data_IF_918103605444
#
_entry.id   IF_918103605444
#
_cell.length_a   1.000
_cell.length_b   1.000
_cell.length_c   1.000
_cell.angle_alpha   90.00
_cell.angle_beta   90.00
_cell.angle_gamma   90.00
#
_symmetry.space_group_name_H-M   'P 1'
#
loop_
_entity.id
_entity.type
_entity.pdbx_description
1 polymer ?
#
# COMPACT_ATOMS: atom_id res chain seq x y z
N UNK A 1 -0.35 28.52 21.25
CA UNK A 1 -0.22 28.10 19.66
C UNK A 1 -1.12 27.20 18.96
N UNK A 2 -1.91 28.12 18.07
CA UNK A 2 -2.80 27.13 17.60
C UNK A 2 -2.21 25.83 17.00
N UNK A 3 -2.91 25.00 17.68
CA UNK A 3 -2.88 23.36 16.80
C UNK A 3 -3.22 23.38 15.58
N UNK A 4 -2.14 23.07 14.33
CA UNK A 4 -2.58 23.00 12.98
C UNK A 4 -3.52 22.09 12.75
N UNK A 5 -4.82 22.74 12.01
CA UNK A 5 -5.67 21.46 11.62
C UNK A 5 -5.04 21.05 10.65
N UNK A 6 -5.56 19.83 10.82
CA UNK A 6 -5.92 18.94 9.47
C UNK A 6 -6.39 19.04 8.16
N UNK A 7 -5.21 19.39 6.95
CA UNK A 7 -5.62 19.62 5.75
C UNK A 7 -5.63 18.13 4.75
N UNK A 8 -4.62 17.43 5.48
CA UNK A 8 -4.38 15.99 4.25
C UNK A 8 -4.80 14.88 5.26
N UNK A 9 -5.81 13.62 4.43
CA UNK A 9 -5.92 12.74 5.50
C UNK A 9 -5.25 11.83 4.28
N UNK A 10 -3.94 10.99 4.96
CA UNK A 10 -3.61 10.19 3.99
C UNK A 10 -3.43 9.01 4.56
N UNK A 11 -3.51 7.97 3.64
CA UNK A 11 -4.00 6.29 3.80
C UNK A 11 -2.76 5.69 2.86
N UNK A 12 -2.20 4.81 3.75
CA UNK A 12 -1.68 3.41 3.03
C UNK A 12 -2.71 2.96 2.19
N UNK A 13 -2.45 1.92 1.72
CA UNK A 13 -3.58 1.08 1.00
C UNK A 13 -3.56 -0.36 1.23
N UNK A 14 -2.29 -1.50 1.58
CA UNK A 14 -2.34 -2.48 1.99
C UNK A 14 -2.69 -2.74 3.19
N UNK A 15 -3.55 -2.82 3.73
CA UNK A 15 -3.91 -3.25 5.25
C UNK A 15 -4.48 -2.00 5.60
N UNK A 16 -5.31 -1.42 4.86
CA UNK A 16 -5.59 0.50 5.39
C UNK A 16 -6.82 0.12 4.86
N UNK A 17 -6.88 0.60 3.29
CA UNK A 17 -7.94 0.76 2.43
C UNK A 17 -8.08 -0.85 1.47
N UNK A 18 -6.92 -1.30 1.29
CA UNK A 18 -7.43 -2.56 0.36
C UNK A 18 -6.60 -3.76 1.15
N UNK A 19 -7.37 -5.05 0.81
CA UNK A 19 -6.93 -6.17 1.77
C UNK A 19 -6.09 -6.86 0.74
N UNK A 20 -4.95 -7.43 1.60
CA UNK A 20 -3.95 -8.02 0.59
C UNK A 20 -3.55 -9.29 1.48
N UNK A 21 -2.89 -10.17 0.57
CA UNK A 21 -2.44 -11.70 1.24
C UNK A 21 -1.09 -11.02 2.03
N UNK A 22 -1.12 -11.97 3.22
CA UNK A 22 -0.14 -11.77 4.17
C UNK A 22 0.96 -12.68 3.80
N UNK A 23 1.24 -13.84 3.13
CA UNK A 23 2.17 -14.78 2.79
C UNK A 23 1.72 -15.08 1.49
N UNK A 24 2.96 -15.95 1.27
CA UNK A 24 2.94 -16.22 -0.45
C UNK A 24 2.41 -17.58 -0.39
N UNK A 25 2.05 -18.62 0.51
CA UNK A 25 1.09 -19.66 0.44
C UNK A 25 -0.41 -19.08 0.62
N UNK A 26 -0.82 -17.99 0.89
CA UNK A 26 -2.21 -17.28 0.58
C UNK A 26 -2.40 -16.72 -0.56
N UNK A 27 -1.56 -16.17 -1.05
CA UNK A 27 -1.18 -15.98 -2.32
C UNK A 27 -1.41 -17.10 -3.47
N UNK A 28 -0.94 -17.82 -3.09
CA UNK A 28 -0.82 -18.59 -3.98
C UNK A 28 -2.21 -20.00 -4.22
N UNK A 29 -2.53 -19.93 -3.41
CA UNK A 29 -4.25 -20.53 -3.03
C UNK A 29 -4.81 -20.03 -3.55
N UNK A 30 -5.11 -18.21 -3.51
CA UNK A 30 -6.04 -17.36 -4.87
C UNK A 30 -5.83 -17.36 -5.90
N UNK A 31 -4.18 -17.42 -6.33
CA UNK A 31 -3.92 -17.67 -8.13
C UNK A 31 -4.36 -19.37 -8.76
N UNK A 32 -4.45 -20.16 -7.84
CA UNK A 32 -4.40 -21.65 -7.95
C UNK A 32 -3.43 -22.16 -8.48
N UNK A 33 -2.58 -21.47 -7.86
CA UNK A 33 -1.00 -22.25 -7.90
C UNK A 33 -0.56 -23.17 -6.61
N UNK A 34 0.34 -24.05 -7.14
CA UNK A 34 0.03 -25.44 -6.14
C UNK A 34 1.16 -24.40 -5.17
N UNK A 35 1.46 -24.77 -3.72
CA UNK A 35 2.21 -24.69 -2.77
C UNK A 35 3.64 -25.92 -3.18
N UNK A 36 4.67 -25.20 -3.44
CA UNK A 36 5.77 -25.95 -3.55
C UNK A 36 6.82 -25.77 -2.80
N UNK A 37 7.12 -26.73 -1.83
CA UNK A 37 8.20 -26.81 -0.27
C UNK A 37 9.24 -26.73 -0.85
N UNK A 38 10.33 -25.71 -0.71
CA UNK A 38 11.33 -25.50 -1.19
C UNK A 38 12.56 -26.25 -0.17
N UNK A 39 13.79 -26.88 -0.46
CA UNK A 39 14.52 -27.31 0.45
C UNK A 39 14.88 -25.82 2.31
N UNK A 40 15.38 -26.29 3.04
CA UNK A 40 15.21 -25.21 4.56
C UNK A 40 16.52 -24.22 3.76
N UNK A 41 17.45 -24.59 3.41
CA UNK A 41 18.72 -23.91 2.50
C UNK A 41 18.10 -22.80 1.33
N UNK A 42 17.32 -23.38 0.37
CA UNK A 42 16.64 -22.80 -0.61
C UNK A 42 15.66 -21.89 0.25
N UNK A 43 14.98 -21.87 1.28
CA UNK A 43 14.08 -20.71 1.92
C UNK A 43 14.71 -19.52 2.44
N UNK A 44 15.93 -19.92 3.41
CA UNK A 44 16.91 -18.70 3.61
C UNK A 44 17.34 -17.74 2.61
N UNK A 45 17.95 -18.60 1.49
CA UNK A 45 18.46 -17.94 0.30
C UNK A 45 17.45 -17.07 -0.28
N UNK A 46 16.31 -17.69 -0.42
CA UNK A 46 15.07 -17.08 -1.17
C UNK A 46 14.58 -15.29 -0.38
N UNK A 47 14.66 -15.85 1.30
CA UNK A 47 13.75 -14.49 1.78
C UNK A 47 14.75 -13.50 1.58
N UNK A 48 16.39 -13.77 1.64
CA UNK A 48 17.36 -12.52 1.65
C UNK A 48 17.33 -12.07 0.12
N UNK A 49 17.21 -12.60 -1.19
CA UNK A 49 16.85 -12.70 -2.56
C UNK A 49 15.90 -11.34 -2.62
N UNK A 50 14.50 -12.20 -1.84
CA UNK A 50 13.27 -11.48 -2.41
C UNK A 50 13.18 -10.76 -1.46
N UNK A 51 14.01 -9.79 -0.54
CA UNK A 51 13.71 -8.58 -0.29
C UNK A 51 14.30 -7.66 -1.07
N UNK A 52 15.13 -7.88 -1.47
CA UNK A 52 16.08 -6.91 -2.28
C UNK A 52 15.40 -6.83 -3.48
N UNK A 53 14.58 -7.80 -4.57
CA UNK A 53 14.11 -8.07 -5.71
C UNK A 53 12.57 -6.83 -5.51
N UNK A 54 12.29 -7.12 -3.96
CA UNK A 54 10.30 -6.43 -4.09
C UNK A 54 11.22 -4.90 -3.33
N UNK A 55 12.22 -4.66 -3.13
CA UNK A 55 12.53 -3.11 -3.09
C UNK A 55 13.07 -2.53 -4.49
N UNK A 56 13.31 -3.21 -5.11
CA UNK A 56 13.74 -2.93 -6.42
C UNK A 56 12.46 -2.83 -7.63
N UNK A 57 11.78 -3.53 -6.75
CA UNK A 57 10.28 -3.52 -7.61
C UNK A 57 9.52 -2.53 -7.52
N UNK A 58 9.28 -2.43 -6.18
CA UNK A 58 8.45 -1.29 -5.53
C UNK A 58 8.99 0.23 -5.79
N UNK A 59 10.07 0.33 -6.09
CA UNK A 59 10.91 1.45 -6.16
C UNK A 59 11.13 1.85 -7.91
N UNK A 60 10.33 0.65 -8.59
CA UNK A 60 10.46 0.97 -10.21
C UNK A 60 11.65 1.14 -11.08
N UNK A 61 12.41 0.58 -10.04
CA UNK A 61 13.78 -0.22 -10.58
C UNK A 61 13.61 -1.60 -11.71
N UNK A 62 13.09 -2.34 -11.06
CA UNK A 62 12.64 -3.63 -12.09
C UNK A 62 11.39 -3.69 -12.61
N UNK A 63 11.76 -3.93 -14.47
CA UNK A 63 10.37 -4.03 -14.77
C UNK A 63 9.68 -5.54 -14.51
N UNK A 64 8.18 -5.77 -14.63
CA UNK A 64 7.66 -6.96 -13.93
C UNK A 64 8.13 -7.88 -14.61
N UNK A 65 8.32 -7.87 -16.22
CA UNK A 65 8.77 -9.06 -16.56
C UNK A 65 10.15 -9.71 -16.18
N UNK A 66 11.11 -8.38 -16.17
CA UNK A 66 12.39 -8.98 -15.09
C UNK A 66 12.20 -9.44 -13.60
N UNK A 67 11.32 -9.03 -13.07
CA UNK A 67 10.38 -8.70 -11.53
C UNK A 67 10.52 -10.46 -11.70
N UNK A 68 9.53 -11.60 -12.59
CA UNK A 68 8.67 -12.53 -12.59
C UNK A 68 10.07 -13.53 -12.77
N UNK A 69 10.54 -13.39 -13.72
CA UNK A 69 12.11 -14.18 -14.09
C UNK A 69 13.07 -14.22 -12.67
N UNK A 70 13.32 -13.28 -11.78
CA UNK A 70 14.11 -13.11 -10.98
C UNK A 70 13.74 -14.20 -9.45
N UNK A 71 12.29 -13.82 -9.29
CA UNK A 71 11.69 -14.72 -8.36
C UNK A 71 11.88 -16.16 -8.96
N UNK A 72 11.30 -15.99 -10.06
CA UNK A 72 11.03 -18.15 -10.78
C UNK A 72 12.47 -18.28 -10.42
N UNK A 73 13.78 -17.84 -10.60
CA UNK A 73 15.14 -17.88 -10.50
C UNK A 73 15.38 -17.96 -8.92
N UNK A 74 15.21 -17.20 -8.36
CA UNK A 74 15.23 -17.32 -6.41
C UNK A 74 14.98 -18.06 -5.96
N UNK A 75 13.32 -18.80 -6.34
CA UNK A 75 12.85 -20.10 -5.71
C UNK A 75 13.60 -21.47 -6.28
N UNK A 76 14.57 -20.75 -6.80
CA UNK A 76 15.60 -22.30 -7.39
C UNK A 76 14.58 -23.36 -8.71
N UNK A 77 13.45 -22.42 -9.34
CA UNK A 77 12.91 -22.67 -10.84
C UNK A 77 11.44 -23.77 -9.95
N UNK A 78 11.33 -23.29 -8.68
CA UNK A 78 10.28 -24.47 -8.35
C UNK A 78 8.77 -23.90 -8.52
N UNK A 79 9.12 -22.26 -9.12
CA UNK A 79 7.90 -21.56 -9.96
C UNK A 79 8.09 -20.83 -11.01
N UNK A 80 7.60 -20.95 -12.07
CA UNK A 80 7.35 -20.70 -13.80
C UNK A 80 7.25 -19.24 -13.30
N UNK A 81 8.26 -18.14 -14.13
CA UNK A 81 7.65 -16.76 -14.53
C UNK A 81 6.15 -16.62 -14.19
N UNK A 82 5.39 -17.26 -14.95
CA UNK A 82 4.02 -16.74 -15.59
C UNK A 82 3.34 -17.20 -13.74
N UNK A 83 3.60 -18.49 -13.44
CA UNK A 83 2.87 -18.60 -11.87
C UNK A 83 3.70 -17.26 -11.25
N UNK A 84 4.44 -17.05 -11.08
CA UNK A 84 5.22 -16.13 -9.99
C UNK A 84 4.02 -15.01 -10.06
N UNK A 85 3.60 -14.46 -11.59
CA UNK A 85 2.80 -13.30 -12.18
C UNK A 85 1.54 -13.61 -11.78
N UNK A 86 1.15 -14.71 -11.70
CA UNK A 86 -0.39 -15.11 -11.14
C UNK A 86 -0.63 -15.05 -9.69
N UNK A 87 0.52 -15.48 -8.90
CA UNK A 87 0.57 -15.06 -7.60
C UNK A 87 0.87 -13.65 -7.05
N UNK A 88 1.16 -13.06 -7.57
CA UNK A 88 1.49 -11.56 -7.44
C UNK A 88 0.18 -10.80 -8.05
N UNK A 89 -0.15 -11.17 -9.06
CA UNK A 89 -2.08 -10.50 -9.15
C UNK A 89 -2.90 -10.75 -8.18
N UNK A 90 -2.94 -11.95 -7.75
CA UNK A 90 -3.36 -12.17 -6.86
C UNK A 90 -3.88 -11.90 -5.13
N UNK A 91 -2.05 -10.75 -5.54
CA UNK A 91 -1.99 -10.44 -3.37
C UNK A 91 -2.62 -9.40 -3.42
N UNK A 92 -3.44 -8.61 -3.85
CA UNK A 92 -4.31 -7.47 -4.18
C UNK A 92 -5.64 -7.99 -4.15
N UNK A 93 -6.58 -7.87 -3.17
CA UNK A 93 -7.78 -8.35 -2.70
C UNK A 93 -8.75 -7.02 -2.71
N UNK A 94 -10.11 -6.96 -2.65
CA UNK A 94 -10.81 -5.88 -2.29
C UNK A 94 -10.73 -4.88 -0.87
N UNK A 95 -11.52 -3.76 -1.42
CA UNK A 95 -11.38 -2.69 -0.58
C UNK A 95 -12.14 -3.04 0.93
N UNK A 96 -11.34 -2.83 2.49
CA UNK A 96 -11.83 -2.71 3.14
C UNK A 96 -13.64 -2.48 3.33
N UNK A 97 -14.28 -2.98 4.26
CA UNK A 97 -15.91 -2.51 4.14
C UNK A 97 -15.95 -1.20 4.67
N UNK A 98 -16.82 -0.43 3.85
CA UNK A 98 -16.79 1.17 4.03
C UNK A 98 -15.92 2.40 3.88
N UNK A 99 -14.62 2.05 3.47
CA UNK A 99 -13.80 2.47 3.21
C UNK A 99 -13.78 3.84 2.34
N UNK A 100 -14.03 2.94 1.25
CA UNK A 100 -14.82 3.64 0.16
C UNK A 100 -15.70 5.36 0.29
N UNK A 101 -17.02 4.66 1.21
CA UNK A 101 -18.02 5.33 1.72
C UNK A 101 -17.40 6.58 2.72
N UNK A 102 -16.24 6.06 3.10
CA UNK A 102 -15.27 6.82 4.32
C UNK A 102 -14.77 8.38 3.41
N UNK A 103 -14.03 7.59 2.54
CA UNK A 103 -13.46 8.86 1.77
C UNK A 103 -14.96 9.76 0.66
N UNK A 104 -15.50 9.18 0.63
CA UNK A 104 -16.69 10.00 -0.09
C UNK A 104 -16.57 11.20 1.14
N UNK A 105 -16.76 10.90 1.86
CA UNK A 105 -17.71 11.29 3.05
C UNK A 105 -16.61 12.63 3.25
N UNK A 106 -15.07 12.30 3.48
CA UNK A 106 -13.77 13.36 3.57
C UNK A 106 -13.78 14.03 2.47
N UNK A 107 -14.64 13.77 1.02
CA UNK A 107 -14.03 14.66 -0.39
C UNK A 107 -15.18 15.61 -0.09
N UNK A 108 -16.18 15.47 0.86
CA UNK A 108 -17.02 16.20 0.94
C UNK A 108 -17.02 17.26 1.98
N UNK A 109 -15.73 17.44 2.85
CA UNK A 109 -15.35 18.69 3.98
C UNK A 109 -14.23 19.62 2.89
N UNK A 110 -14.56 20.49 3.58
CA UNK A 110 -14.17 22.03 2.67
C UNK A 110 -12.67 22.43 3.78
N UNK A 111 -11.33 22.23 2.76
CA UNK A 111 -9.96 22.47 3.30
C UNK A 111 -9.64 20.85 3.53
N UNK A 112 -10.23 19.50 2.98
CA UNK A 112 -9.91 18.08 3.40
C UNK A 112 -9.29 17.83 2.21
N UNK A 113 -8.23 17.70 1.78
CA UNK A 113 -8.11 17.22 0.64
C UNK A 113 -7.41 14.89 1.44
N UNK A 114 -7.82 14.38 0.58
CA UNK A 114 -7.78 12.73 0.32
C UNK A 114 -6.72 12.49 -0.65
N UNK A 115 -5.93 11.78 0.12
CA UNK A 115 -4.40 10.97 -0.76
C UNK A 115 -4.11 9.55 0.12
N UNK A 116 -3.40 9.06 -0.82
CA UNK A 116 -2.75 7.57 -0.27
C UNK A 116 -0.92 7.97 -0.47
N UNK A 117 -0.31 7.23 0.15
CA UNK A 117 1.26 6.91 0.17
C UNK A 117 1.04 5.45 0.46
N UNK A 118 1.97 4.73 -0.67
CA UNK A 118 1.99 3.39 -0.72
C UNK A 118 2.97 3.20 -1.38
N UNK A 119 3.61 1.62 -0.61
CA UNK A 119 4.99 1.15 -1.20
C UNK A 119 4.16 0.10 -1.81
N UNK A 120 4.18 0.17 -3.27
CA UNK A 120 3.44 -1.05 -4.25
C UNK A 120 4.34 -1.16 -5.76
N UNK A 121 3.81 -1.51 -6.53
CA UNK A 121 4.42 -1.96 -7.77
C UNK A 121 3.65 -1.80 -9.01
N UNK A 122 4.17 -1.77 -10.50
CA UNK A 122 3.37 -1.48 -11.64
C UNK A 122 2.27 -2.58 -11.77
N UNK A 123 2.58 -3.35 -11.36
CA UNK A 123 1.25 -4.44 -11.58
C UNK A 123 0.42 -4.61 -10.51
N UNK A 124 0.82 -4.49 -9.28
CA UNK A 124 -0.75 -4.04 -8.28
C UNK A 124 -1.78 -2.92 -8.35
N UNK A 125 -0.86 -2.18 -8.90
CA UNK A 125 -1.28 -0.09 -8.86
C UNK A 125 -2.04 -0.83 -10.48
N UNK A 126 -1.84 -1.14 -11.53
CA UNK A 126 -2.71 -1.02 -12.45
C UNK A 126 -3.82 -1.88 -12.56
N UNK A 127 -3.87 -2.92 -11.19
CA UNK A 127 -4.82 -3.98 -10.87
C UNK A 127 -5.81 -2.72 -10.00
N UNK A 128 -5.34 -2.53 -9.23
CA UNK A 128 -5.70 -1.33 -8.37
C UNK A 128 -6.50 -0.31 -9.15
N UNK A 129 -5.86 0.01 -9.94
CA UNK A 129 -6.87 1.08 -10.99
C UNK A 129 -7.87 0.73 -11.87
N UNK A 130 -7.57 -0.64 -11.72
CA UNK A 130 -8.50 -1.27 -13.11
C UNK A 130 -8.50 -1.12 -14.17
N UNK A 131 -7.09 -0.68 -14.31
CA UNK A 131 -5.90 -0.81 -15.76
C UNK A 131 -6.20 -1.53 -16.53
N UNK A 132 -6.32 -2.82 -15.82
CA UNK A 132 -6.12 -4.27 -16.60
C UNK A 132 -7.21 -4.79 -17.55
N UNK A 133 -8.35 -4.51 -17.09
CA UNK A 133 -9.54 -5.19 -18.39
C UNK A 133 -10.77 -4.40 -18.15
N UNK A 134 -11.56 -4.09 -18.74
CA UNK A 134 -13.03 -3.02 -18.75
C UNK A 134 -13.93 -4.22 -17.92
N UNK A 135 -13.47 -5.25 -17.75
CA UNK A 135 -14.37 -6.42 -17.03
C UNK A 135 -14.07 -6.56 -15.44
N UNK A 136 -13.05 -5.87 -15.13
CA UNK A 136 -12.29 -5.91 -13.98
C UNK A 136 -11.82 -4.84 -13.28
N UNK A 137 -13.06 -4.36 -12.20
CA UNK A 137 -13.17 -2.74 -11.91
C UNK A 137 -12.33 -3.16 -11.00
N UNK A 138 -11.50 -1.50 -10.79
CA UNK A 138 -10.11 -0.95 -10.12
C UNK A 138 -11.27 -0.99 -8.67
N UNK A 139 -10.23 -0.72 -7.70
CA UNK A 139 -10.73 -0.35 -6.17
C UNK A 139 -11.76 1.14 -6.21
N UNK A 140 -13.16 1.40 -6.03
CA UNK A 140 -13.58 2.63 -5.66
C UNK A 140 -13.14 3.46 -4.87
N UNK A 141 -12.83 2.88 -3.61
CA UNK A 141 -11.90 3.62 -2.65
C UNK A 141 -10.68 4.30 -3.08
N UNK A 142 -9.52 3.71 -4.04
CA UNK A 142 -8.42 4.24 -4.45
C UNK A 142 -9.04 5.56 -5.88
N UNK A 143 -10.12 5.23 -6.45
CA UNK A 143 -10.98 5.88 -7.44
C UNK A 143 -11.50 6.81 -6.77
N UNK A 144 -11.74 6.93 -5.68
CA UNK A 144 -12.23 8.41 -4.81
C UNK A 144 -10.69 9.20 -4.16
N UNK A 145 -10.00 8.85 -4.29
CA UNK A 145 -8.98 9.45 -3.62
C UNK A 145 -8.21 10.93 -4.84
N UNK A 146 -8.00 12.12 -3.95
CA UNK A 146 -7.78 13.11 -4.88
C UNK A 146 -6.04 13.41 -5.07
N UNK A 147 -6.04 12.39 -4.39
CA UNK A 147 -4.03 12.22 -4.71
C UNK A 147 -3.94 11.10 -4.20
N UNK A 148 -2.98 10.31 -5.54
CA UNK A 148 -2.42 9.15 -5.47
C UNK A 148 -0.42 9.29 -5.49
N UNK A 149 0.06 8.67 -4.58
CA UNK A 149 1.57 8.90 -4.49
C UNK A 149 1.84 7.30 -4.23
N UNK A 150 3.06 7.07 -5.08
CA UNK A 150 2.71 5.51 -4.74
C UNK A 150 4.26 5.43 -5.19
N UNK A 151 5.08 4.31 -4.78
CA UNK A 151 6.16 4.04 -4.48
C UNK A 151 7.07 4.18 -5.66
N UNK A 152 7.05 3.40 -6.29
CA UNK A 152 7.45 2.81 -7.83
C UNK A 152 7.77 3.85 -9.23
N UNK A 153 6.49 5.03 -9.10
CA UNK A 153 6.04 6.16 -9.57
C UNK A 153 7.68 7.19 -8.72
N UNK A 154 7.65 7.13 -7.25
CA UNK A 154 8.30 7.90 -7.00
C UNK A 154 9.77 7.89 -6.94
N UNK A 155 10.22 6.66 -7.22
CA UNK A 155 11.60 5.69 -6.99
C UNK A 155 11.72 5.76 -5.09
N UNK A 156 11.22 5.31 -4.59
CA UNK A 156 11.02 5.65 -3.03
C UNK A 156 10.04 4.98 -2.49
N UNK A 157 10.42 4.29 -1.14
CA UNK A 157 9.66 3.85 -0.66
C UNK A 157 9.75 4.12 0.86
N UNK A 158 8.25 3.64 1.58
CA UNK A 158 8.75 3.76 2.93
C UNK A 158 9.67 2.88 3.87
N UNK A 159 9.96 3.10 5.11
CA UNK A 159 9.81 3.86 6.28
C UNK A 159 10.68 4.86 5.62
N UNK A 160 11.89 5.25 4.51
CA UNK A 160 12.61 6.16 3.94
C UNK A 160 12.56 7.31 4.35
N UNK A 161 12.56 8.26 4.94
CA UNK A 161 12.46 9.72 5.41
C UNK A 161 11.91 10.43 3.98
N UNK A 162 12.92 9.95 3.03
CA UNK A 162 12.86 10.76 1.56
C UNK A 162 11.01 10.87 0.88
N UNK A 163 10.92 9.57 0.85
CA UNK A 163 9.28 9.31 0.43
C UNK A 163 8.52 10.44 0.89
N UNK A 164 8.33 10.42 2.74
CA UNK A 164 7.49 11.43 3.02
C UNK A 164 7.89 13.04 2.89
N UNK A 165 8.85 13.29 2.58
CA UNK A 165 9.64 14.20 2.49
C UNK A 165 8.93 14.93 0.73
N UNK A 166 8.93 13.81 0.38
CA UNK A 166 8.33 13.86 -1.16
C UNK A 166 7.09 14.08 -1.75
N UNK A 167 6.13 13.52 -0.29
CA UNK A 167 4.90 13.60 -0.73
C UNK A 167 4.45 14.61 0.19
N UNK A 168 4.86 15.54 1.32
CA UNK A 168 4.80 16.74 1.51
C UNK A 168 4.74 17.77 0.49
N UNK A 169 5.70 18.13 -0.06
CA UNK A 169 6.03 18.62 -1.54
C UNK A 169 4.89 18.36 -2.66
N UNK A 170 4.22 16.71 -2.78
CA UNK A 170 3.52 16.81 -4.28
C UNK A 170 2.01 17.06 -3.07
N UNK A 171 1.79 17.30 -2.06
CA UNK A 171 0.56 17.28 -1.71
C UNK A 171 0.36 19.17 -0.94
N UNK A 172 1.67 19.77 -1.01
CA UNK A 172 1.87 21.03 -0.83
C UNK A 172 1.08 21.00 0.84
N UNK A 173 1.79 20.44 1.73
CA UNK A 173 1.57 20.49 3.17
C UNK A 173 2.79 20.45 4.22
N UNK A 174 2.28 20.78 5.23
CA UNK A 174 3.24 20.41 6.31
C UNK A 174 2.77 19.73 7.17
N UNK A 175 3.76 19.02 7.86
CA UNK A 175 3.90 17.94 8.32
C UNK A 175 2.73 18.09 9.29
N UNK A 176 2.65 18.73 10.47
CA UNK A 176 1.75 19.05 11.31
C UNK A 176 0.31 18.55 11.32
N UNK A 177 -0.17 19.08 9.00
CA UNK A 177 -1.20 19.35 8.96
C UNK A 177 -1.71 17.95 8.19
N UNK A 178 -1.02 16.97 8.35
CA UNK A 178 -0.83 15.52 7.77
C UNK A 178 -1.49 14.66 8.83
N UNK A 179 -2.88 13.95 8.67
CA UNK A 179 -3.05 12.46 9.29
C UNK A 179 -2.46 11.70 8.64
N UNK A 180 -1.77 10.53 8.85
CA UNK A 180 -1.57 9.37 7.80
C UNK A 180 -2.04 7.95 8.90
N UNK A 181 -2.80 7.09 7.98
CA UNK A 181 -3.23 5.96 8.56
C UNK A 181 -1.99 4.94 7.70
N UNK A 182 -1.55 4.04 8.47
CA UNK A 182 -0.97 2.72 7.99
C UNK A 182 -0.61 1.86 8.82
N UNK A 183 -0.88 0.31 8.31
CA UNK A 183 -0.87 -0.68 9.21
C UNK A 183 0.94 -1.46 9.83
N UNK A 184 1.86 -0.84 9.23
CA UNK A 184 2.91 -0.60 9.82
C UNK A 184 3.62 -0.18 10.39
N UNK A 185 3.80 -0.48 11.88
CA UNK A 185 4.55 0.55 12.83
C UNK A 185 5.73 1.60 12.80
N UNK A 186 6.42 0.78 12.10
CA UNK A 186 7.48 0.99 11.57
C UNK A 186 7.30 2.52 10.31
N UNK A 187 6.41 2.20 9.47
CA UNK A 187 5.73 3.28 8.92
C UNK A 187 5.05 4.90 9.50
N UNK A 188 4.32 4.54 10.38
CA UNK A 188 3.88 5.34 11.16
C UNK A 188 4.91 6.07 11.63
N UNK A 189 5.85 5.89 12.58
CA UNK A 189 7.00 5.77 13.44
C UNK A 189 7.95 6.55 12.42
N UNK A 190 8.18 6.17 11.12
CA UNK A 190 9.19 7.11 10.72
C UNK A 190 8.50 8.65 10.01
N UNK A 191 7.08 8.67 9.68
CA UNK A 191 6.41 9.70 9.23
C UNK A 191 6.08 10.65 10.72
N UNK A 192 6.16 9.77 11.96
CA UNK A 192 5.80 10.83 13.07
C UNK A 192 7.04 11.53 13.78
N UNK A 193 8.19 10.86 13.18
CA UNK A 193 9.67 11.58 13.30
C UNK A 193 10.03 12.39 12.49
N UNK A 194 9.07 13.02 11.34
CA UNK A 194 8.79 13.89 10.43
C UNK A 194 7.64 14.82 10.65
N UNK A 195 7.33 14.71 12.05
CA UNK A 195 6.30 15.45 12.53
C UNK A 195 4.79 15.50 12.09
N UNK A 196 4.68 14.54 11.48
CA UNK A 196 3.04 14.10 11.06
C UNK A 196 2.80 13.49 12.14
N UNK A 197 1.00 13.56 12.31
CA UNK A 197 0.40 12.65 12.92
C UNK A 197 -0.15 11.35 12.32
N UNK A 198 0.03 10.77 12.84
CA UNK A 198 0.04 8.79 12.64
C UNK A 198 -0.68 8.30 13.81
N UNK A 199 -1.41 7.44 12.65
CA UNK A 199 -2.24 6.37 13.27
C UNK A 199 -2.05 4.86 12.63
N UNK A 200 -1.88 3.63 13.56
CA UNK A 200 -1.13 2.24 13.29
C UNK A 200 -2.54 1.84 13.16
N UNK A 201 -2.84 0.95 11.92
CA UNK A 201 -4.46 0.54 11.82
C UNK A 201 -4.23 -1.18 12.12
N UNK A 202 -5.00 -1.62 12.49
CA UNK A 202 -5.14 -3.19 13.20
C UNK A 202 -6.31 -3.44 11.72
N UNK A 203 -5.09 -3.91 10.86
CA UNK A 203 -5.89 -4.74 9.80
C UNK A 203 -6.79 -5.95 9.87
N UNK A 204 -6.99 -6.37 10.89
CA UNK A 204 -7.40 -7.58 11.09
C UNK A 204 -8.83 -7.16 11.86
N UNK A 205 -9.43 -5.86 12.37
CA UNK A 205 -10.37 -4.71 12.34
C UNK A 205 -11.27 -4.13 11.70
N UNK A 206 -12.23 -3.85 11.45
CA UNK A 206 -12.62 -3.02 10.94
C UNK A 206 -12.06 -1.51 10.84
N UNK A 207 -11.01 -1.35 9.44
CA UNK A 207 -10.23 -0.46 9.30
C UNK A 207 -11.35 0.81 9.12
N UNK A 208 -12.48 0.66 8.88
CA UNK A 208 -12.93 2.46 8.23
C UNK A 208 -13.93 2.48 9.34
N UNK A 209 -14.45 2.23 10.38
CA UNK A 209 -14.64 2.34 12.08
C UNK A 209 -13.40 3.16 12.85
N UNK A 210 -12.42 1.96 12.48
CA UNK A 210 -10.93 2.81 13.43
C UNK A 210 -10.56 4.56 12.65
N UNK A 211 -10.15 4.21 11.43
CA UNK A 211 -10.32 5.90 10.40
C UNK A 211 -10.96 6.63 11.07
N UNK A 212 -12.61 6.53 11.16
CA UNK A 212 -13.50 7.24 11.77
C UNK A 212 -13.47 8.04 13.09
N UNK A 213 -13.12 6.81 13.84
CA UNK A 213 -13.04 7.02 15.16
C UNK A 213 -12.04 8.32 15.47
N UNK A 214 -10.62 7.76 15.25
CA UNK A 214 -9.28 8.68 14.82
C UNK A 214 -9.67 10.21 14.32
N UNK A 215 -10.53 10.12 12.79
CA UNK A 215 -10.81 11.39 12.39
C UNK A 215 -11.73 11.90 13.59
N UNK A 216 -12.63 11.82 14.26
CA UNK A 216 -13.25 12.23 15.06
C UNK A 216 -12.26 13.04 15.96
N UNK A 217 -11.24 11.95 16.61
CA UNK A 217 -10.55 12.94 17.38
C UNK A 217 -9.86 13.68 16.83
N UNK A 218 -9.24 13.80 15.91
CA UNK A 218 -8.66 15.43 15.22
C UNK A 218 -9.56 16.32 14.60
N UNK A 219 -11.32 16.05 15.12
CA UNK A 219 -11.91 17.40 14.25
C UNK A 219 -11.84 17.33 12.93
N UNK A 220 -11.87 16.11 12.17
CA UNK A 220 -11.95 16.25 10.67
C UNK A 220 -13.23 15.73 10.39
N UNK A 221 -14.11 15.03 11.60
CA UNK A 221 -15.25 14.48 11.09
C UNK A 221 -16.31 14.25 12.45
N UNK A 222 -17.37 15.06 12.24
CA UNK A 222 -18.21 15.42 13.50
C UNK A 222 -18.05 13.61 14.14
#
# INVERSE_FOLDING_TARGET
MSESSIRVVCFDLGGVVVRICRSWEEACARAGVPIREPSKFALQQFAQQRHSLVDLYQTGRLECDAYWRAIAQATGGLYSPDEVERVHSAWTMEDYPGVADLIADLNRREGVLTACLSNTNPRHWAILRGDRSPREPGSPAIAGLRRTLVSHELGLAKPDAAIYAAAERALDARPPEILFFDDLEENTRAAAQRGWRTVTIDHQRDTAAQMRSHLRTHGVLD
#
